data_IF_857643568415
#
_entry.id   IF_857643568415
#
_cell.length_a   1.000
_cell.length_b   1.000
_cell.length_c   1.000
_cell.angle_alpha   90.00
_cell.angle_beta   90.00
_cell.angle_gamma   90.00
#
_symmetry.space_group_name_H-M   'P 1'
#
loop_
_entity.id
_entity.type
_entity.pdbx_description
1 polymer ?
#
# COMPACT_ATOMS: atom_id res chain seq x y z
N UNK A 1 -19.90 -28.77 19.37
CA UNK A 1 -18.87 -28.14 19.16
C UNK A 1 -19.88 -27.34 17.94
N UNK A 2 -19.78 -26.46 18.12
CA UNK A 2 -20.15 -25.11 16.79
C UNK A 2 -19.59 -25.39 15.70
N UNK A 3 -20.07 -25.83 15.06
CA UNK A 3 -19.68 -26.02 13.58
C UNK A 3 -19.66 -24.42 13.14
N UNK A 4 -18.96 -23.61 13.03
CA UNK A 4 -18.48 -22.64 12.54
C UNK A 4 -18.85 -22.89 10.93
N UNK A 5 -19.35 -22.12 10.17
CA UNK A 5 -19.67 -22.19 8.75
C UNK A 5 -18.18 -21.87 8.03
N UNK A 6 -17.48 -22.40 6.88
CA UNK A 6 -16.51 -22.00 6.51
C UNK A 6 -16.57 -20.97 5.46
N UNK A 7 -15.27 -20.10 5.85
CA UNK A 7 -15.54 -18.79 5.09
C UNK A 7 -15.59 -19.14 3.51
N UNK A 8 -16.48 -18.39 2.69
CA UNK A 8 -16.64 -18.71 1.49
C UNK A 8 -16.06 -17.61 0.65
N UNK A 9 -14.86 -17.88 -0.13
CA UNK A 9 -13.93 -17.56 -0.45
C UNK A 9 -13.53 -17.62 -1.74
N UNK A 10 -13.71 -16.37 -2.45
CA UNK A 10 -13.79 -16.00 -4.41
C UNK A 10 -12.28 -15.73 -5.06
N UNK A 11 -11.88 -16.59 -5.97
CA UNK A 11 -9.91 -16.27 -6.03
C UNK A 11 -10.51 -15.53 -7.23
N UNK A 12 -9.48 -13.97 -7.31
CA UNK A 12 -9.54 -13.35 -8.68
C UNK A 12 -7.95 -13.08 -9.30
N UNK A 13 -7.68 -13.54 -9.88
CA UNK A 13 -6.06 -13.41 -10.34
C UNK A 13 -5.63 -13.52 -12.15
N UNK A 14 -4.93 -13.02 -13.05
CA UNK A 14 -4.93 -13.56 -14.19
C UNK A 14 -4.07 -14.63 -14.59
N UNK A 15 -3.19 -15.09 -13.86
CA UNK A 15 -2.10 -16.04 -13.56
C UNK A 15 -3.21 -17.22 -13.27
N UNK A 16 -3.42 -18.54 -13.93
CA UNK A 16 -3.86 -19.70 -13.62
C UNK A 16 -3.08 -20.57 -12.75
N UNK A 17 -1.57 -20.43 -12.82
CA UNK A 17 -0.29 -21.41 -11.81
C UNK A 17 -0.61 -20.21 -10.22
N UNK A 18 -1.30 -19.09 -10.23
CA UNK A 18 -1.22 -18.66 -9.11
C UNK A 18 -2.48 -19.31 -8.64
N UNK A 19 -3.31 -19.37 -9.37
CA UNK A 19 -4.77 -20.20 -8.70
C UNK A 19 -4.87 -21.57 -7.89
N UNK A 20 -4.68 -22.07 -9.23
CA UNK A 20 -3.92 -23.25 -8.96
C UNK A 20 -3.21 -23.76 -7.60
N UNK A 21 -1.99 -22.75 -7.31
CA UNK A 21 -1.40 -22.73 -6.00
C UNK A 21 -2.38 -22.58 -4.65
N UNK A 22 -2.89 -21.19 -5.15
CA UNK A 22 -4.11 -20.80 -3.64
C UNK A 22 -5.00 -21.89 -3.35
N UNK A 23 -5.67 -22.31 -4.27
CA UNK A 23 -6.89 -23.69 -4.18
C UNK A 23 -5.62 -24.91 -3.37
N UNK A 24 -4.55 -25.25 -4.27
CA UNK A 24 -3.96 -26.11 -3.24
C UNK A 24 -3.84 -26.21 -1.83
N UNK A 25 -3.67 -24.72 -1.54
CA UNK A 25 -3.21 -24.20 -0.49
C UNK A 25 -4.05 -24.24 1.10
N UNK A 26 -5.87 -23.86 0.44
CA UNK A 26 -6.60 -23.08 0.84
C UNK A 26 -7.47 -24.31 0.90
N UNK A 27 -8.16 -25.61 -0.30
CA UNK A 27 -8.62 -26.13 0.25
C UNK A 27 -8.73 -26.98 1.04
N UNK A 28 -7.75 -27.63 1.56
CA UNK A 28 -7.07 -28.90 2.75
C UNK A 28 -7.65 -27.72 4.09
N UNK A 29 -7.98 -26.66 4.15
CA UNK A 29 -8.23 -25.83 4.96
C UNK A 29 -9.83 -26.23 5.72
N UNK A 30 -9.98 -26.85 7.19
CA UNK A 30 -11.60 -26.72 7.36
C UNK A 30 -12.38 -25.33 7.68
N UNK A 31 -11.42 -24.00 7.57
CA UNK A 31 -12.59 -23.28 7.74
C UNK A 31 -12.46 -22.17 6.60
N UNK A 32 -12.32 -22.63 5.45
CA UNK A 32 -12.51 -22.18 4.45
C UNK A 32 -12.87 -22.62 3.33
N UNK A 33 -13.64 -22.38 2.40
CA UNK A 33 -14.51 -22.66 1.50
C UNK A 33 -14.35 -21.95 -0.01
N UNK A 34 -13.32 -22.67 -0.99
CA UNK A 34 -13.30 -22.02 -2.48
C UNK A 34 -14.86 -22.18 -3.35
N UNK A 35 -15.66 -20.93 -3.16
CA UNK A 35 -16.74 -21.36 -3.95
C UNK A 35 -16.59 -20.77 -5.55
N UNK A 36 -15.71 -20.53 -5.86
CA UNK A 36 -15.41 -20.00 -7.26
C UNK A 36 -13.90 -19.46 -7.82
N UNK A 37 -13.25 -19.16 -8.96
CA UNK A 37 -12.36 -18.21 -9.60
C UNK A 37 -12.60 -17.78 -11.13
N UNK A 38 -12.34 -16.60 -10.75
CA UNK A 38 -11.70 -15.95 -11.88
C UNK A 38 -10.32 -15.29 -12.37
N UNK A 39 -10.11 -15.51 -13.81
CA UNK A 39 -9.12 -15.06 -14.74
C UNK A 39 -8.99 -13.34 -14.57
N UNK A 40 -10.37 -12.76 -14.67
CA UNK A 40 -10.56 -11.24 -14.82
C UNK A 40 -11.64 -10.68 -13.72
N UNK A 41 -11.57 -9.17 -14.15
CA UNK A 41 -12.09 -8.53 -13.11
C UNK A 41 -13.67 -8.48 -13.17
N UNK A 42 -13.59 -8.52 -14.69
CA UNK A 42 -15.29 -8.19 -15.12
C UNK A 42 -15.75 -10.34 -15.10
N UNK A 43 -15.02 -11.11 -15.08
CA UNK A 43 -15.84 -12.37 -14.67
C UNK A 43 -16.19 -12.60 -12.98
N UNK A 44 -15.16 -11.77 -12.50
CA UNK A 44 -15.16 -11.95 -11.29
C UNK A 44 -16.63 -11.02 -10.59
N UNK A 45 -16.80 -10.10 -11.17
CA UNK A 45 -17.77 -9.24 -11.00
C UNK A 45 -19.55 -9.95 -10.96
N UNK A 46 -19.90 -10.49 -12.26
CA UNK A 46 -20.51 -11.67 -13.01
C UNK A 46 -21.33 -12.70 -11.95
N UNK A 47 -19.49 -13.42 -11.34
CA UNK A 47 -19.67 -14.47 -10.44
C UNK A 47 -20.01 -13.99 -8.76
N UNK A 48 -19.73 -13.17 -8.37
CA UNK A 48 -19.51 -12.60 -6.86
C UNK A 48 -21.29 -12.60 -6.88
N UNK A 49 -21.74 -11.82 -7.93
CA UNK A 49 -23.27 -11.82 -7.82
C UNK A 49 -23.57 -12.63 -7.66
N UNK A 50 -23.75 -13.90 -8.85
CA UNK A 50 -24.43 -15.31 -8.26
C UNK A 50 -24.41 -16.17 -7.07
N UNK A 51 -22.66 -15.98 -6.64
CA UNK A 51 -22.00 -16.96 -5.88
C UNK A 51 -22.00 -16.56 -4.19
N UNK A 52 -22.24 -15.00 -4.24
CA UNK A 52 -22.17 -14.22 -3.02
C UNK A 52 -20.76 -15.12 -1.96
N UNK A 53 -19.85 -14.72 -2.45
CA UNK A 53 -19.01 -15.29 -1.05
C UNK A 53 -19.04 -14.26 -0.11
N UNK A 54 -18.37 -14.31 0.92
CA UNK A 54 -17.99 -14.11 1.88
C UNK A 54 -16.74 -12.63 1.87
N UNK A 55 -15.77 -13.52 0.98
CA UNK A 55 -13.92 -12.55 0.80
C UNK A 55 -13.78 -13.20 -0.63
N UNK A 56 -13.41 -12.05 -1.32
CA UNK A 56 -12.44 -11.97 -2.79
C UNK A 56 -11.12 -11.86 -2.23
N UNK A 57 -10.28 -13.21 -2.91
CA UNK A 57 -8.69 -12.55 -2.82
C UNK A 57 -8.39 -12.24 -4.29
N UNK A 58 -8.14 -10.62 -4.45
CA UNK A 58 -7.73 -10.31 -5.52
C UNK A 58 -6.28 -10.20 -5.79
N UNK A 59 -5.88 -10.62 -6.97
CA UNK A 59 -4.74 -9.82 -7.58
C UNK A 59 -4.76 -8.25 -7.80
N UNK A 60 -3.77 -8.01 -7.59
CA UNK A 60 -3.48 -6.06 -7.27
C UNK A 60 -3.20 -5.77 -8.78
N UNK A 61 -2.33 -6.51 -9.35
CA UNK A 61 -1.64 -6.28 -10.81
C UNK A 61 -2.52 -7.30 -12.15
N UNK A 62 -3.72 -7.07 -11.75
CA UNK A 62 -4.90 -7.78 -13.53
C UNK A 62 -4.56 -6.57 -14.58
N UNK A 63 -4.58 -7.21 -15.53
CA UNK A 63 -5.18 -6.51 -16.84
C UNK A 63 -6.20 -6.10 -17.05
N UNK A 64 -6.65 -4.96 -17.98
CA UNK A 64 -7.88 -4.46 -18.31
C UNK A 64 -8.37 -3.68 -17.15
N UNK A 65 -9.02 -4.40 -15.71
CA UNK A 65 -8.90 -3.73 -14.50
C UNK A 65 -8.56 -4.40 -13.46
N UNK A 66 -7.59 -3.16 -12.76
CA UNK A 66 -6.91 -3.95 -11.49
C UNK A 66 -7.75 -4.23 -10.57
N UNK A 67 -7.07 -5.05 -9.52
CA UNK A 67 -7.45 -5.24 -8.32
C UNK A 67 -7.93 -4.20 -7.26
N UNK A 68 -7.67 -3.07 -7.37
CA UNK A 68 -7.93 -2.06 -6.79
C UNK A 68 -9.31 -1.32 -7.02
N UNK A 69 -9.54 -1.49 -8.24
CA UNK A 69 -10.16 -0.54 -9.16
C UNK A 69 -11.42 -2.18 -8.68
N UNK A 70 -11.29 -3.44 -8.96
CA UNK A 70 -12.71 -4.40 -8.62
C UNK A 70 -13.03 -3.83 -6.98
N UNK A 71 -12.26 -3.72 -5.70
CA UNK A 71 -12.35 -3.88 -4.48
C UNK A 71 -13.55 -2.29 -4.36
N UNK A 72 -13.26 -1.38 -5.53
CA UNK A 72 -13.80 0.11 -5.21
C UNK A 72 -15.47 -0.41 -5.40
N UNK A 73 -14.90 -0.86 -7.25
CA UNK A 73 -16.48 -1.44 -7.79
C UNK A 73 -17.72 -2.74 -6.18
N UNK A 74 -16.40 -3.72 -5.61
CA UNK A 74 -17.32 -4.04 -4.91
C UNK A 74 -17.62 -3.54 -3.52
N UNK A 75 -16.52 -2.72 -2.87
CA UNK A 75 -17.12 -1.95 -1.99
C UNK A 75 -18.71 -0.81 -2.40
N UNK A 76 -18.75 -0.54 -3.63
CA UNK A 76 -19.92 0.24 -3.94
C UNK A 76 -21.24 -0.85 -4.13
N UNK A 77 -20.94 -1.96 -5.09
CA UNK A 77 -22.06 -3.34 -5.83
C UNK A 77 -22.40 -3.64 -4.18
N UNK A 78 -21.45 -4.24 -3.67
CA UNK A 78 -21.69 -5.31 -2.74
C UNK A 78 -21.15 -5.09 -1.26
N UNK A 79 -20.86 -4.24 -1.01
CA UNK A 79 -20.62 -4.19 0.55
C UNK A 79 -20.20 -4.84 1.83
N UNK A 80 -21.10 -5.83 1.46
CA UNK A 80 -20.86 -7.06 2.39
C UNK A 80 -19.72 -8.11 1.83
N UNK A 81 -19.36 -8.04 0.89
CA UNK A 81 -18.01 -8.93 0.33
C UNK A 81 -17.07 -7.83 0.87
N UNK A 82 -16.05 -9.03 1.50
CA UNK A 82 -15.18 -8.31 2.07
C UNK A 82 -13.59 -8.50 1.26
N UNK A 83 -12.87 -7.45 0.95
CA UNK A 83 -11.81 -7.68 -0.31
C UNK A 83 -10.46 -8.02 0.59
N UNK A 84 -9.39 -8.67 0.29
CA UNK A 84 -8.48 -8.89 0.56
C UNK A 84 -7.23 -9.27 -0.93
N UNK A 85 -6.47 -7.86 -0.75
CA UNK A 85 -5.50 -8.09 -2.19
C UNK A 85 -4.17 -9.04 -2.18
N UNK A 86 -3.68 -9.49 -2.84
CA UNK A 86 -2.66 -9.97 -3.32
C UNK A 86 -1.76 -9.36 -4.15
N UNK A 87 -0.64 -9.46 -3.45
CA UNK A 87 0.28 -8.68 -4.46
C UNK A 87 2.06 -8.94 -4.67
N UNK A 88 2.75 -9.05 -5.66
CA UNK A 88 4.20 -8.78 -5.59
C UNK A 88 4.78 -7.72 -5.27
N UNK A 89 4.05 -6.97 -4.76
CA UNK A 89 4.67 -5.59 -4.53
C UNK A 89 4.03 -5.16 -3.05
N UNK A 90 5.19 -4.69 -2.70
CA UNK A 90 5.06 -3.77 -1.62
C UNK A 90 5.12 -2.44 -1.18
N UNK A 91 4.82 -1.80 -2.28
CA UNK A 91 5.24 -0.71 -2.24
C UNK A 91 3.83 0.50 -1.45
N UNK A 92 4.13 1.07 -0.87
CA UNK A 92 3.42 2.00 0.40
C UNK A 92 1.61 2.39 -0.47
N UNK A 93 2.25 3.20 -1.73
CA UNK A 93 1.35 3.75 -2.35
C UNK A 93 0.07 2.69 -2.55
N UNK A 94 0.10 1.19 -3.63
CA UNK A 94 -0.89 0.30 -3.79
C UNK A 94 -1.31 0.01 -2.26
N UNK A 95 -1.20 -0.34 -1.56
CA UNK A 95 -1.37 -0.40 -0.18
C UNK A 95 -2.40 0.63 0.41
N UNK A 96 -2.04 1.83 0.40
CA UNK A 96 -2.82 3.15 0.78
C UNK A 96 -4.25 3.09 -0.15
N UNK A 97 -3.94 2.71 -1.46
CA UNK A 97 -5.00 2.82 -2.35
C UNK A 97 -5.81 1.86 -2.05
N UNK A 98 -5.21 0.72 -2.14
CA UNK A 98 -6.12 -0.40 -1.71
C UNK A 98 -7.16 -0.54 -0.62
N UNK A 99 -6.83 -0.06 0.49
CA UNK A 99 -7.22 0.29 1.47
C UNK A 99 -8.40 1.83 1.81
N UNK A 100 -7.84 2.22 0.94
CA UNK A 100 -8.66 3.05 0.45
C UNK A 100 -9.74 2.72 -0.33
N UNK A 101 -9.48 2.13 -1.39
CA UNK A 101 -10.53 1.26 -2.08
C UNK A 101 -11.57 0.77 -1.15
N UNK A 102 -11.30 -0.13 0.05
CA UNK A 102 -12.18 -0.71 0.73
C UNK A 102 -11.57 -2.07 0.83
N UNK A 103 -10.51 -2.56 0.27
CA UNK A 103 -9.63 -3.34 0.78
C UNK A 103 -9.56 -3.95 2.36
N UNK A 104 -10.07 -4.92 3.20
CA UNK A 104 -10.00 -5.41 4.36
C UNK A 104 -8.79 -6.26 4.59
N UNK A 105 -7.62 -6.18 3.59
CA UNK A 105 -6.63 -6.94 3.46
C UNK A 105 -5.48 -6.63 2.92
N UNK A 106 -3.99 -6.99 3.32
CA UNK A 106 -3.09 -6.69 1.84
C UNK A 106 -1.99 -7.89 2.17
N UNK A 107 -1.98 -8.80 1.79
CA UNK A 107 -0.73 -10.01 1.55
C UNK A 107 0.02 -10.19 0.45
N UNK A 108 1.26 -10.41 1.03
CA UNK A 108 2.48 -10.51 -0.53
C UNK A 108 1.96 -12.10 -1.00
N UNK A 109 2.54 -11.90 -2.49
CA UNK A 109 1.93 -13.18 -3.00
C UNK A 109 2.88 -14.34 -2.66
N UNK A 110 4.30 -14.09 -1.87
CA UNK A 110 5.04 -14.83 -1.57
C UNK A 110 5.17 -14.92 -0.38
N UNK A 111 4.07 -14.51 0.41
CA UNK A 111 4.22 -14.83 2.08
C UNK A 111 3.58 -16.47 2.09
N UNK A 112 3.97 -16.63 3.61
CA UNK A 112 3.47 -18.24 3.79
C UNK A 112 1.71 -18.26 4.08
N UNK A 113 1.44 -19.64 3.21
CA UNK A 113 -0.02 -19.54 3.48
C UNK A 113 -0.81 -19.36 5.01
N UNK A 114 -0.06 -19.39 6.33
CA UNK A 114 -0.64 -18.83 7.11
C UNK A 114 -0.63 -17.42 7.40
N UNK A 115 -0.18 -16.64 6.55
CA UNK A 115 -0.20 -15.27 6.78
C UNK A 115 -1.57 -14.70 5.84
N UNK A 116 -2.01 -15.91 4.39
CA UNK A 116 -3.22 -15.49 3.64
C UNK A 116 -4.23 -16.00 4.47
N UNK A 117 -4.13 -17.35 5.21
CA UNK A 117 -5.24 -17.47 6.35
C UNK A 117 -5.69 -16.66 7.57
N UNK A 118 -4.99 -15.73 8.12
CA UNK A 118 -4.71 -14.91 8.95
C UNK A 118 -5.07 -13.80 8.16
N UNK A 119 -5.03 -13.36 7.11
CA UNK A 119 -6.29 -12.41 6.19
C UNK A 119 -7.10 -12.64 6.05
N UNK A 120 -7.46 -13.43 5.11
CA UNK A 120 -8.92 -14.31 5.31
C UNK A 120 -9.67 -13.85 6.49
N UNK A 121 -9.11 -14.64 7.67
CA UNK A 121 -9.89 -15.02 9.22
C UNK A 121 -10.10 -13.61 9.57
N UNK A 122 -9.03 -12.62 9.94
CA UNK A 122 -9.29 -11.41 10.15
C UNK A 122 -10.27 -10.25 9.25
N UNK A 123 -9.83 -10.48 7.82
CA UNK A 123 -11.33 -9.67 6.87
C UNK A 123 -12.69 -10.45 7.10
N UNK A 124 -12.85 -11.43 6.84
CA UNK A 124 -14.39 -12.48 7.23
C UNK A 124 -15.04 -11.53 8.92
N UNK A 125 -13.83 -11.49 9.79
CA UNK A 125 -14.17 -11.18 11.07
C UNK A 125 -14.57 -9.69 11.21
N UNK A 126 -14.29 -9.02 10.15
CA UNK A 126 -14.90 -7.17 9.87
C UNK A 126 -13.59 -6.19 10.38
N UNK A 127 -12.08 -6.96 10.34
CA UNK A 127 -10.91 -6.40 11.20
C UNK A 127 -10.16 -6.03 9.90
N UNK A 128 -8.79 -5.31 9.72
CA UNK A 128 -7.30 -5.84 8.67
C UNK A 128 -6.52 -5.93 9.03
N UNK A 129 -5.75 -6.66 7.84
CA UNK A 129 -4.79 -7.31 7.85
C UNK A 129 -3.64 -6.93 6.99
N UNK A 130 -2.54 -6.28 7.73
CA UNK A 130 -1.83 -6.26 6.39
C UNK A 130 -0.32 -6.91 6.79
N UNK A 131 0.62 -7.82 6.11
CA UNK A 131 1.53 -8.58 6.15
C UNK A 131 2.35 -8.17 6.81
N UNK A 132 3.24 -9.11 7.62
CA UNK A 132 4.57 -8.54 8.44
C UNK A 132 5.36 -7.22 7.71
N UNK A 133 5.94 -7.82 6.61
CA UNK A 133 6.79 -6.79 5.97
C UNK A 133 6.19 -5.71 4.92
N UNK A 134 4.99 -5.52 4.57
CA UNK A 134 3.47 -4.89 4.23
C UNK A 134 4.09 -3.43 5.41
N UNK A 135 3.07 -4.62 6.57
CA UNK A 135 3.11 -3.60 7.72
C UNK A 135 4.47 -2.31 7.92
N UNK A 136 5.82 -3.17 7.79
CA UNK A 136 7.01 -2.41 8.19
C UNK A 136 7.29 -1.24 6.96
N UNK A 137 6.95 -1.67 6.06
CA UNK A 137 7.17 -0.84 4.96
C UNK A 137 6.14 0.60 4.90
N UNK A 138 5.21 0.34 5.71
CA UNK A 138 4.15 1.48 5.38
C UNK A 138 4.34 2.47 6.70
N UNK A 139 4.85 1.69 7.79
CA UNK A 139 5.24 2.14 9.15
C UNK A 139 6.51 2.97 8.60
N UNK A 140 7.59 2.66 8.35
CA UNK A 140 8.85 3.17 7.80
C UNK A 140 8.69 4.72 7.17
N UNK A 141 7.73 4.36 6.05
CA UNK A 141 7.44 5.98 5.59
C UNK A 141 6.61 6.54 6.35
N UNK A 142 5.59 6.22 7.47
CA UNK A 142 5.02 7.01 8.67
C UNK A 142 5.50 7.49 9.54
N UNK A 143 7.03 6.69 9.48
CA UNK A 143 8.02 7.42 11.11
C UNK A 143 7.68 9.03 11.34
N UNK A 144 7.68 9.36 12.31
CA UNK A 144 7.06 10.93 12.21
C UNK A 144 8.06 11.35 11.55
N UNK A 145 7.89 12.13 10.29
CA UNK A 145 8.84 13.59 9.44
C UNK A 145 9.51 13.84 10.35
N UNK A 146 10.88 13.70 10.49
CA UNK A 146 11.29 14.53 11.42
C UNK A 146 11.18 16.68 11.27
N UNK A 147 10.20 17.19 11.95
CA UNK A 147 9.89 18.17 11.50
C UNK A 147 10.87 19.20 11.72
N UNK A 148 10.81 19.30 10.70
CA UNK A 148 11.69 20.57 10.11
C UNK A 148 11.27 21.87 10.51
N UNK A 149 12.05 23.00 11.03
CA UNK A 149 11.61 23.82 11.41
C UNK A 149 10.99 24.74 10.04
N UNK A 150 10.04 25.71 9.73
CA UNK A 150 9.94 26.41 9.11
C UNK A 150 10.88 26.86 7.78
N UNK A 151 12.28 27.31 8.53
CA UNK A 151 12.83 27.47 7.96
C UNK A 151 13.63 27.13 7.26
N UNK A 152 13.67 25.50 7.75
CA UNK A 152 14.33 24.13 7.11
C UNK A 152 13.52 23.52 6.17
N UNK A 153 12.50 23.65 6.31
CA UNK A 153 11.14 23.61 4.96
C UNK A 153 11.72 24.05 3.98
N UNK A 154 11.50 25.53 4.38
CA UNK A 154 11.96 26.56 2.92
C UNK A 154 13.53 27.06 2.16
N UNK A 155 14.10 26.27 2.61
CA UNK A 155 15.77 25.79 2.56
C UNK A 155 15.46 24.43 1.28
N UNK A 156 14.75 23.49 2.14
CA UNK A 156 14.60 22.30 1.34
C UNK A 156 13.96 22.39 -0.02
N UNK A 157 12.57 22.87 0.26
CA UNK A 157 12.08 23.34 -1.10
C UNK A 157 12.63 24.29 -1.84
N UNK A 158 13.39 25.13 -1.40
CA UNK A 158 14.56 26.15 -2.48
C UNK A 158 15.08 24.86 -3.36
N UNK A 159 16.09 24.20 -2.63
CA UNK A 159 16.95 22.80 -2.73
C UNK A 159 15.96 22.51 -4.04
N UNK A 160 15.06 21.73 -3.75
CA UNK A 160 13.80 20.82 -4.69
C UNK A 160 13.44 21.73 -5.60
N UNK A 161 13.90 22.98 -5.70
CA UNK A 161 13.86 23.61 -7.13
C UNK A 161 15.00 23.75 -8.08
N UNK A 162 16.21 23.28 -7.36
CA UNK A 162 17.65 23.01 -7.66
C UNK A 162 18.22 24.23 -7.68
N UNK A 163 17.96 25.22 -6.48
CA UNK A 163 18.99 26.68 -6.13
C UNK A 163 19.77 26.44 -5.48
N UNK A 164 21.06 26.95 -5.73
CA UNK A 164 22.20 27.19 -5.32
C UNK A 164 22.02 27.73 -3.77
N UNK A 165 22.83 27.51 -2.86
CA UNK A 165 23.24 27.99 -1.54
C UNK A 165 23.51 29.71 -1.48
N UNK A 166 23.78 30.04 -2.63
CA UNK A 166 23.71 31.32 -2.83
C UNK A 166 22.98 32.30 -3.37
N UNK A 167 22.29 31.75 -4.07
CA UNK A 167 20.70 31.81 -4.26
C UNK A 167 19.72 31.95 -3.05
N UNK A 168 20.08 30.83 -2.96
CA UNK A 168 18.50 30.26 -1.35
C UNK A 168 18.87 31.42 -0.34
N UNK A 169 20.49 31.94 0.16
CA UNK A 169 21.55 32.79 1.03
C UNK A 169 20.84 34.52 0.65
N UNK A 170 20.42 34.57 -0.74
CA UNK A 170 19.87 35.44 -1.03
C UNK A 170 18.45 35.98 -0.96
N UNK A 171 17.65 34.60 -1.38
CA UNK A 171 15.97 35.13 -1.28
C UNK A 171 15.30 35.17 0.01
N UNK A 172 16.54 34.44 0.87
CA UNK A 172 15.75 33.87 1.93
C UNK A 172 16.69 35.48 3.49
N UNK A 173 17.77 36.31 2.73
CA UNK A 173 17.98 36.62 3.79
C UNK A 173 19.15 36.75 4.97
N UNK A 174 19.69 35.11 4.34
CA UNK A 174 20.98 34.74 5.38
C UNK A 174 21.99 34.87 4.69
N UNK A 175 22.99 34.53 5.60
CA UNK A 175 24.39 34.36 4.79
C UNK A 175 24.63 32.79 4.24
N UNK A 176 25.65 32.83 3.29
CA UNK A 176 25.58 31.47 2.23
C UNK A 176 25.91 30.50 3.67
N UNK A 177 26.73 30.36 4.68
CA UNK A 177 27.40 30.40 5.60
C UNK A 177 26.04 28.89 6.81
N UNK A 178 25.19 30.17 7.04
CA UNK A 178 23.74 29.96 7.43
C UNK A 178 23.04 28.80 6.66
N UNK A 179 23.14 28.88 5.75
CA UNK A 179 21.91 27.76 4.79
C UNK A 179 22.75 26.37 4.79
N UNK A 180 24.28 26.38 4.79
CA UNK A 180 24.94 25.55 4.83
C UNK A 180 24.81 24.75 6.51
N UNK A 181 24.47 25.58 7.46
CA UNK A 181 23.99 24.99 8.77
C UNK A 181 22.74 24.48 8.91
N UNK A 182 22.02 25.05 8.19
CA UNK A 182 20.36 24.37 7.85
C UNK A 182 20.38 23.17 7.29
N UNK A 183 21.17 22.98 5.59
CA UNK A 183 21.29 21.89 5.47
C UNK A 183 22.08 20.64 6.03
N UNK A 184 23.36 21.20 6.65
CA UNK A 184 23.70 20.07 7.58
C UNK A 184 22.86 19.18 8.55
N UNK A 185 22.08 20.53 9.02
CA UNK A 185 20.58 20.24 10.61
C UNK A 185 19.38 19.59 9.66
N UNK A 186 18.82 19.51 8.60
CA UNK A 186 17.91 18.70 7.69
C UNK A 186 18.74 17.39 6.83
N UNK A 187 20.31 17.20 6.82
CA UNK A 187 20.87 16.12 6.87
C UNK A 187 20.43 14.92 7.89
N UNK A 188 20.81 15.44 8.96
CA UNK A 188 21.08 14.79 10.34
C UNK A 188 19.37 14.27 10.94
N UNK A 189 18.41 15.46 10.74
CA UNK A 189 17.42 15.12 11.12
C UNK A 189 16.50 14.11 10.07
N UNK A 190 16.75 14.52 8.46
CA UNK A 190 16.49 13.24 7.79
C UNK A 190 17.18 11.75 7.62
N UNK A 191 18.49 11.64 8.24
CA UNK A 191 18.78 10.49 8.57
C UNK A 191 19.49 10.08 6.76
N UNK A 192 20.20 11.55 6.35
CA UNK A 192 20.46 11.26 4.80
C UNK A 192 21.95 11.88 5.23
N UNK A 193 23.25 11.01 4.64
CA UNK A 193 24.16 11.37 4.94
C UNK A 193 24.72 12.14 3.34
N UNK A 194 24.57 11.78 2.15
CA UNK A 194 25.18 12.66 0.88
C UNK A 194 24.41 13.80 0.81
N UNK A 195 25.00 14.68 -0.26
CA UNK A 195 24.56 15.93 -0.68
C UNK A 195 23.45 15.55 -2.27
N UNK A 196 23.83 14.69 -2.85
CA UNK A 196 23.05 14.06 -3.57
C UNK A 196 21.92 13.48 -3.12
N UNK A 197 21.95 12.75 -2.16
CA UNK A 197 20.29 12.41 -1.52
C UNK A 197 19.71 13.36 -0.81
N UNK A 198 20.23 14.45 -0.14
CA UNK A 198 19.36 15.48 -0.20
C UNK A 198 18.49 16.59 -0.79
N UNK A 199 19.55 16.15 -1.80
CA UNK A 199 18.73 17.37 -3.39
C UNK A 199 17.96 16.05 -4.02
N UNK A 200 18.57 14.76 -3.80
CA UNK A 200 17.29 14.20 -4.76
C UNK A 200 15.53 13.70 -3.75
N UNK A 201 16.06 13.61 -2.41
CA UNK A 201 14.96 13.90 -1.36
C UNK A 201 14.12 15.07 -1.56
N UNK A 202 14.58 16.21 -2.05
CA UNK A 202 13.81 17.75 -2.20
C UNK A 202 13.42 17.41 -3.31
N UNK A 203 13.91 17.22 -4.10
CA UNK A 203 12.99 16.92 -5.61
C UNK A 203 11.78 16.68 -5.14
N UNK A 204 12.21 14.82 -4.86
CA UNK A 204 10.92 13.82 -4.44
C UNK A 204 9.18 14.91 -3.50
N UNK A 205 10.07 15.33 -2.86
CA UNK A 205 8.90 15.80 -1.96
C UNK A 205 8.84 17.74 -1.96
N UNK A 206 9.16 18.15 -3.22
CA UNK A 206 9.27 19.27 -3.22
C UNK A 206 7.86 20.12 -3.15
N UNK A 207 6.69 19.42 -3.50
CA UNK A 207 5.15 19.64 -3.53
C UNK A 207 4.75 19.81 -1.97
N UNK A 208 5.18 18.79 -0.82
CA UNK A 208 4.97 18.97 0.23
C UNK A 208 5.40 20.25 1.11
N UNK A 209 6.40 20.77 0.81
CA UNK A 209 6.99 21.97 1.52
C UNK A 209 7.26 23.17 0.91
N UNK A 210 6.28 23.41 -0.32
CA UNK A 210 5.81 24.55 -1.20
C UNK A 210 5.07 25.35 -0.11
N UNK A 211 4.78 26.86 -0.17
CA UNK A 211 3.52 27.48 0.55
C UNK A 211 2.62 27.61 -0.10
N UNK A 212 1.96 27.56 1.12
CA UNK A 212 0.28 26.82 0.95
C UNK A 212 -0.42 28.51 0.20
#
# INVERSE_FOLDING_TARGET
MTTTQPIRVFLVDDHPLVRDGLHARLDPLPGIEIVGEAGSAAEALEAIDRLQPQLVLADVGMKDMNGIELAARLQALAPAVRVVMLSMYDNPEYVQQALAAGARGYVLKDAPAAEIVAAIEAAAAGGTFLSPAVSQRLFRNQAPRPLLTPRESEILSALGRGESSKQIARDLGLSVRTVEAHRQSIKRRLGIEGQAELIKYAVEHARQFGPS
#
